data_IF_331775121882
#
_entry.id   IF_331775121882
#
_cell.length_a   1.000
_cell.length_b   1.000
_cell.length_c   1.000
_cell.angle_alpha   90.00
_cell.angle_beta   90.00
_cell.angle_gamma   90.00
#
_symmetry.space_group_name_H-M   'P 1'
#
loop_
_entity.id
_entity.type
_entity.pdbx_description
1 polymer ?
#
# COMPACT_ATOMS: atom_id res chain seq x y z
N UNK A 1 -0.91 -18.42 -2.31
CA UNK A 1 -0.90 -17.89 -3.67
C UNK A 1 -2.27 -17.50 -3.55
N UNK A 2 -1.82 -16.18 -3.46
CA UNK A 2 -2.83 -15.39 -3.71
C UNK A 2 -3.87 -14.79 -5.99
N UNK A 3 -3.82 -15.82 -5.84
CA UNK A 3 -4.79 -16.01 -7.37
C UNK A 3 -5.99 -14.94 -6.82
N UNK A 4 -6.39 -14.05 -7.77
CA UNK A 4 -7.35 -13.06 -7.24
C UNK A 4 -7.28 -11.89 -6.27
N UNK A 5 -6.86 -10.80 -6.19
CA UNK A 5 -7.34 -9.59 -5.47
C UNK A 5 -8.45 -9.77 -4.50
N UNK A 6 -9.07 -9.95 -4.28
CA UNK A 6 -10.58 -10.05 -3.52
C UNK A 6 -10.99 -8.77 -3.64
N UNK A 7 -12.23 -8.36 -4.48
CA UNK A 7 -12.48 -7.12 -4.93
C UNK A 7 -13.69 -7.05 -3.57
N UNK A 8 -13.34 -5.87 -2.36
CA UNK A 8 -14.25 -5.23 -1.57
C UNK A 8 -14.91 -4.35 -1.85
N UNK A 9 -16.32 -3.75 -2.31
CA UNK A 9 -16.89 -2.92 -2.58
C UNK A 9 -18.13 -2.10 -1.60
N UNK A 10 -18.75 -1.91 -1.71
CA UNK A 10 -19.65 -1.22 -0.73
C UNK A 10 -21.15 -0.63 -1.96
N UNK A 11 -22.05 -1.42 -1.90
CA UNK A 11 -23.33 -0.90 -2.24
C UNK A 11 -24.85 -1.36 -1.46
N UNK A 12 -25.18 -0.64 -0.56
CA UNK A 12 -26.23 -0.84 -0.06
C UNK A 12 -25.86 -2.18 1.02
N UNK A 13 -24.59 -2.33 1.43
CA UNK A 13 -23.74 -3.32 1.88
C UNK A 13 -22.36 -3.62 1.55
N UNK A 14 -21.48 -4.62 2.27
CA UNK A 14 -20.41 -4.92 1.66
C UNK A 14 -20.53 -5.94 0.94
N UNK A 15 -19.80 -6.05 -0.04
CA UNK A 15 -20.07 -7.28 -1.19
C UNK A 15 -18.45 -7.42 -1.20
N UNK A 16 -18.12 -9.06 -1.53
CA UNK A 16 -16.73 -9.72 -1.35
C UNK A 16 -17.17 -10.07 -2.82
N UNK A 17 -15.72 -9.91 -3.99
CA UNK A 17 -16.02 -10.37 -5.37
C UNK A 17 -17.23 -10.37 -5.91
N UNK A 18 -18.19 -9.12 -5.47
CA UNK A 18 -19.44 -8.87 -6.16
C UNK A 18 -20.38 -9.78 -5.37
N UNK A 19 -20.41 -10.86 -4.85
CA UNK A 19 -21.44 -10.89 -3.57
C UNK A 19 -22.01 -10.27 -2.49
N UNK A 20 -22.69 -10.44 -2.42
CA UNK A 20 -23.33 -9.72 -0.89
C UNK A 20 -22.14 -10.57 0.50
N UNK A 21 -21.44 -9.67 1.60
CA UNK A 21 -20.87 -10.44 2.60
C UNK A 21 -21.35 -9.62 3.55
N UNK A 22 -20.36 -10.29 4.84
CA UNK A 22 -20.97 -9.37 6.54
C UNK A 22 -19.47 -8.84 6.06
N UNK A 23 -19.70 -7.99 7.04
CA UNK A 23 -18.18 -7.00 7.75
C UNK A 23 -16.95 -8.22 8.27
N UNK A 24 -17.88 -9.20 8.77
CA UNK A 24 -16.28 -10.24 9.76
C UNK A 24 -15.58 -10.82 8.63
N UNK A 25 -16.69 -11.07 7.26
CA UNK A 25 -15.84 -11.69 6.27
C UNK A 25 -14.87 -10.63 5.83
N UNK A 26 -15.01 -9.37 5.58
CA UNK A 26 -14.22 -8.11 5.05
C UNK A 26 -13.10 -7.79 5.73
N UNK A 27 -13.47 -7.65 7.04
CA UNK A 27 -12.50 -6.89 8.21
C UNK A 27 -11.05 -7.98 8.06
N UNK A 28 -10.59 -9.46 7.84
CA UNK A 28 -9.21 -9.84 7.84
C UNK A 28 -8.47 -9.52 6.22
N UNK A 29 -9.70 -9.06 5.93
CA UNK A 29 -8.91 -8.75 4.09
C UNK A 29 -8.87 -7.22 4.28
N UNK A 30 -9.19 -6.51 4.69
CA UNK A 30 -8.76 -5.12 4.75
C UNK A 30 -7.37 -5.42 6.01
N UNK A 31 -7.75 -5.75 7.39
CA UNK A 31 -6.33 -5.98 7.61
C UNK A 31 -5.27 -6.15 7.52
N UNK A 32 -5.27 -7.33 6.69
CA UNK A 32 -4.19 -7.72 5.76
C UNK A 32 -3.59 -6.70 4.60
N UNK A 33 -4.55 -5.99 3.70
CA UNK A 33 -4.26 -5.34 3.12
C UNK A 33 -3.14 -3.68 3.75
N UNK A 34 -4.00 -3.76 4.81
CA UNK A 34 -3.65 -2.28 6.01
C UNK A 34 -2.36 -2.52 6.35
N UNK A 35 -2.24 -3.84 6.68
CA UNK A 35 -0.59 -4.20 7.54
C UNK A 35 0.33 -4.23 5.96
N UNK A 36 0.02 -5.01 5.08
CA UNK A 36 0.97 -4.63 3.97
C UNK A 36 1.44 -3.35 3.46
N UNK A 37 0.50 -2.26 3.43
CA UNK A 37 0.52 -1.50 3.15
C UNK A 37 1.20 -0.04 3.94
N UNK A 38 1.17 -1.03 5.46
CA UNK A 38 1.89 0.06 6.27
C UNK A 38 3.51 -0.86 5.98
N UNK A 39 3.65 -1.73 5.97
CA UNK A 39 5.23 -2.27 6.31
C UNK A 39 5.81 -1.90 4.90
N UNK A 40 5.06 -1.70 3.59
CA UNK A 40 5.52 -0.68 2.72
C UNK A 40 5.67 0.64 2.45
N UNK A 41 4.78 0.99 3.12
CA UNK A 41 4.86 2.71 3.62
C UNK A 41 6.41 2.79 4.11
N UNK A 42 6.44 2.12 5.60
CA UNK A 42 7.77 2.39 6.85
C UNK A 42 8.84 1.98 5.75
N UNK A 43 9.07 0.99 4.71
CA UNK A 43 10.21 1.07 4.22
C UNK A 43 10.19 1.84 3.08
N UNK A 44 9.38 3.03 2.64
CA UNK A 44 9.60 3.94 2.11
C UNK A 44 10.14 5.44 2.59
N UNK A 45 9.67 5.51 3.67
CA UNK A 45 10.08 6.20 4.57
C UNK A 45 11.06 6.43 5.34
N UNK A 46 11.24 5.13 5.47
CA UNK A 46 12.96 4.65 6.03
C UNK A 46 14.15 4.99 4.98
N UNK A 47 13.89 4.67 3.95
CA UNK A 47 14.75 5.17 2.72
C UNK A 47 14.71 6.59 2.43
N UNK A 48 13.55 7.19 2.51
CA UNK A 48 13.57 8.27 2.35
C UNK A 48 14.40 9.23 3.29
N UNK A 49 14.32 8.93 4.71
CA UNK A 49 15.22 9.70 5.72
C UNK A 49 16.63 9.14 5.06
N UNK A 50 17.57 7.81 4.70
CA UNK A 50 18.33 7.99 3.95
C UNK A 50 19.01 8.80 2.88
N UNK A 51 17.76 8.76 1.84
CA UNK A 51 18.05 9.54 0.58
C UNK A 51 18.19 11.14 1.26
N UNK A 52 17.45 11.83 2.21
CA UNK A 52 17.59 13.14 2.82
C UNK A 52 19.13 13.35 3.50
N UNK A 53 19.64 12.69 3.97
CA UNK A 53 21.17 12.59 4.81
C UNK A 53 22.42 12.86 3.73
N UNK A 54 21.61 12.80 2.02
CA UNK A 54 22.80 12.90 0.78
C UNK A 54 23.07 14.28 0.85
N UNK A 55 21.97 15.52 1.33
CA UNK A 55 22.91 16.73 1.15
C UNK A 55 22.00 16.92 -0.44
N UNK A 56 21.11 16.15 -0.92
CA UNK A 56 20.43 16.65 -2.41
C UNK A 56 19.93 17.89 -2.77
N UNK A 57 19.97 18.01 -3.79
CA UNK A 57 19.39 19.04 -4.37
C UNK A 57 17.59 18.84 -4.80
N UNK A 58 16.88 19.53 -4.36
CA UNK A 58 15.43 19.22 -4.04
C UNK A 58 15.31 18.68 -5.37
N UNK A 59 15.52 18.93 -6.71
CA UNK A 59 15.12 17.87 -7.99
C UNK A 59 16.09 16.23 -7.66
N UNK A 60 16.92 16.38 -7.00
CA UNK A 60 17.52 14.92 -6.92
C UNK A 60 16.96 14.21 -6.19
N UNK A 61 17.06 14.62 -4.90
CA UNK A 61 15.82 13.90 -4.07
C UNK A 61 14.18 13.59 -4.29
N UNK A 62 13.78 14.53 -4.98
CA UNK A 62 12.32 13.73 -5.53
C UNK A 62 12.56 13.38 -7.00
N UNK A 63 13.29 12.68 -7.74
CA UNK A 63 13.77 11.56 -8.42
C UNK A 63 14.27 10.78 -7.25
N UNK A 64 15.27 10.86 -6.85
CA UNK A 64 15.25 9.01 -5.78
C UNK A 64 14.05 8.84 -4.96
N UNK A 65 13.26 9.71 -4.53
CA UNK A 65 11.73 9.28 -4.06
C UNK A 65 11.01 8.53 -5.07
N UNK A 66 11.16 9.26 -6.32
CA UNK A 66 10.18 8.72 -7.17
C UNK A 66 10.69 6.63 -7.45
N UNK A 67 12.38 6.87 -7.49
CA UNK A 67 13.29 5.69 -7.85
C UNK A 67 12.68 4.45 -6.92
N UNK A 68 12.47 4.59 -5.40
CA UNK A 68 12.42 4.41 -4.20
C UNK A 68 10.73 3.91 -4.16
N UNK A 69 9.99 4.80 -4.98
CA UNK A 69 8.73 4.02 -4.64
C UNK A 69 8.56 3.08 -6.19
N UNK A 70 9.06 3.23 -7.18
CA UNK A 70 9.32 1.98 -8.19
C UNK A 70 9.45 0.99 -7.72
N UNK A 71 10.65 1.10 -7.23
CA UNK A 71 10.99 -0.18 -6.60
C UNK A 71 10.54 -1.34 -5.84
N UNK A 72 9.58 -0.22 -4.75
CA UNK A 72 8.41 -0.66 -3.91
C UNK A 72 7.28 -0.93 -4.26
N UNK A 73 6.83 -0.97 -6.05
CA UNK A 73 6.05 -1.19 -6.69
C UNK A 73 4.66 -0.34 -5.93
N UNK A 74 4.59 0.95 -5.77
CA UNK A 74 3.56 2.25 -5.39
C UNK A 74 3.76 3.35 -5.75
#
# INVERSE_FOLDING_TARGET
MLRHIDRITWRNGWHLNGRPAHVAEIQPIFDGRMAAALSVWEQYESRKVELRDKGLSNADYEAGCRQIAEALEI
#
